data_IF_583949045867
#
_entry.id   IF_583949045867
#
_cell.length_a   1.000
_cell.length_b   1.000
_cell.length_c   1.000
_cell.angle_alpha   90.00
_cell.angle_beta   90.00
_cell.angle_gamma   90.00
#
_symmetry.space_group_name_H-M   'P 1'
#
loop_
_entity.id
_entity.type
_entity.pdbx_description
1 polymer ?
#
# COMPACT_ATOMS: atom_id res chain seq x y z
N UNK A 1 -32.72 -20.31 17.89
CA UNK A 1 -31.54 -21.03 18.27
C UNK A 1 -30.25 -20.50 18.01
N UNK A 2 -29.27 -19.59 18.03
CA UNK A 2 -28.38 -19.46 17.52
C UNK A 2 -26.86 -20.10 17.89
N UNK A 3 -26.49 -20.53 17.25
CA UNK A 3 -24.92 -21.00 17.78
C UNK A 3 -24.09 -20.56 16.37
N UNK A 4 -23.48 -19.36 17.01
CA UNK A 4 -22.27 -18.54 16.35
C UNK A 4 -21.04 -18.91 17.20
N UNK A 5 -20.42 -20.46 16.95
CA UNK A 5 -18.99 -20.43 17.24
C UNK A 5 -18.30 -19.92 16.52
N UNK A 6 -17.71 -19.00 16.75
CA UNK A 6 -16.72 -18.07 16.18
C UNK A 6 -15.69 -18.64 16.88
N UNK A 7 -14.87 -19.82 15.98
CA UNK A 7 -13.59 -20.48 16.40
C UNK A 7 -12.16 -19.56 16.05
N UNK A 8 -11.85 -18.68 16.93
CA UNK A 8 -10.39 -18.37 17.04
C UNK A 8 -9.85 -19.07 16.41
N UNK A 9 -9.10 -19.34 15.05
CA UNK A 9 -7.58 -20.35 14.83
C UNK A 9 -6.58 -19.59 15.85
N UNK A 10 -6.09 -20.59 16.89
CA UNK A 10 -4.63 -20.40 18.05
C UNK A 10 -3.80 -21.48 16.83
N UNK A 11 -2.82 -20.87 17.18
CA UNK A 11 -1.59 -21.89 17.08
C UNK A 11 -0.79 -21.40 17.82
N UNK A 12 -0.48 -22.54 18.47
CA UNK A 12 0.69 -23.34 19.86
C UNK A 12 2.17 -24.03 19.30
N UNK A 13 2.53 -22.82 19.80
CA UNK A 13 4.11 -23.18 19.25
C UNK A 13 4.90 -23.90 20.63
N UNK A 14 4.67 -24.99 20.70
CA UNK A 14 5.59 -25.93 21.77
C UNK A 14 7.08 -25.21 21.78
N UNK A 15 7.81 -24.79 23.28
CA UNK A 15 9.21 -23.64 23.52
C UNK A 15 9.47 -25.20 24.04
N UNK A 16 11.05 -24.94 23.85
CA UNK A 16 11.81 -25.69 24.58
C UNK A 16 13.46 -25.08 24.73
N UNK A 17 13.18 -24.37 26.40
CA UNK A 17 14.51 -23.65 26.38
C UNK A 17 14.35 -21.71 26.96
N UNK A 18 15.27 -21.02 26.96
CA UNK A 18 14.95 -20.05 27.60
C UNK A 18 13.94 -18.84 26.20
N UNK A 19 12.86 -18.95 27.01
CA UNK A 19 12.01 -18.50 25.95
C UNK A 19 12.08 -16.92 25.33
N UNK A 20 12.95 -16.45 24.10
CA UNK A 20 13.13 -14.96 23.40
C UNK A 20 11.51 -15.15 22.39
N UNK A 21 10.30 -14.80 22.44
CA UNK A 21 9.53 -14.54 21.43
C UNK A 21 9.55 -13.33 20.62
N UNK A 22 9.89 -13.67 18.82
CA UNK A 22 10.03 -12.34 18.51
C UNK A 22 8.61 -11.95 17.53
N UNK A 23 7.88 -10.56 17.77
CA UNK A 23 6.97 -10.50 16.34
C UNK A 23 7.69 -8.99 16.02
N UNK A 24 7.37 -9.26 14.77
CA UNK A 24 7.37 -8.64 13.72
C UNK A 24 6.19 -7.48 13.51
N UNK A 25 6.86 -6.34 13.21
CA UNK A 25 5.53 -5.34 13.64
C UNK A 25 4.51 -5.29 12.51
N UNK A 26 4.50 -5.92 11.66
CA UNK A 26 3.79 -6.46 10.28
C UNK A 26 3.21 -7.43 10.02
N UNK A 27 3.54 -8.36 11.14
CA UNK A 27 3.11 -9.67 11.23
C UNK A 27 2.27 -10.48 12.04
N UNK A 28 0.99 -11.16 12.32
CA UNK A 28 0.40 -11.51 13.87
C UNK A 28 0.57 -12.78 13.81
N UNK A 29 2.66 -13.04 13.53
CA UNK A 29 3.06 -14.48 13.88
C UNK A 29 4.49 -13.97 15.46
N UNK A 30 4.37 -15.08 15.79
CA UNK A 30 5.32 -15.65 16.55
C UNK A 30 6.64 -16.19 16.58
N UNK A 31 7.87 -15.70 16.28
CA UNK A 31 9.16 -16.79 15.69
C UNK A 31 9.83 -17.02 17.48
N UNK A 32 9.87 -17.97 17.64
CA UNK A 32 10.83 -18.56 18.37
C UNK A 32 12.32 -18.69 18.25
N UNK A 33 12.88 -17.60 17.01
CA UNK A 33 14.14 -17.29 17.06
C UNK A 33 14.10 -15.85 16.70
N UNK A 34 15.54 -15.21 16.54
CA UNK A 34 15.19 -13.76 16.23
C UNK A 34 15.17 -14.10 14.36
N UNK A 35 13.94 -13.14 13.75
CA UNK A 35 14.19 -13.35 12.15
C UNK A 35 14.96 -12.32 11.85
N UNK A 36 15.34 -12.94 10.69
CA UNK A 36 16.57 -11.87 10.00
C UNK A 36 16.22 -11.11 9.08
N UNK A 37 16.19 -9.75 9.57
CA UNK A 37 15.92 -8.42 8.99
C UNK A 37 16.04 -8.52 7.74
N UNK A 38 16.72 -8.42 7.30
CA UNK A 38 17.41 -8.34 5.80
C UNK A 38 16.91 -9.15 5.04
N UNK A 39 15.98 -10.06 5.47
CA UNK A 39 14.87 -11.64 4.11
C UNK A 39 13.60 -10.79 4.51
N UNK A 40 12.99 -10.04 5.32
CA UNK A 40 11.95 -9.73 5.76
C UNK A 40 11.33 -9.09 4.28
N UNK A 41 9.83 -9.25 3.89
CA UNK A 41 9.70 -8.09 2.73
C UNK A 41 9.22 -7.18 3.36
N UNK A 42 9.84 -5.65 2.30
CA UNK A 42 10.03 -4.62 2.77
C UNK A 42 8.21 -4.50 2.14
N UNK A 43 7.08 -4.96 2.90
CA UNK A 43 6.00 -4.40 2.80
C UNK A 43 4.96 -5.90 2.92
N UNK A 44 3.38 -5.20 2.62
CA UNK A 44 2.60 -6.76 2.56
C UNK A 44 1.42 -6.17 1.90
N UNK A 45 1.30 -7.08 0.65
CA UNK A 45 0.01 -6.62 -0.30
C UNK A 45 -0.69 -7.41 0.61
N UNK A 46 -1.07 -7.90 1.39
CA UNK A 46 -2.05 -8.67 2.07
C UNK A 46 -2.91 -7.21 2.72
N UNK A 47 -2.45 -6.13 3.03
CA UNK A 47 -3.11 -5.11 3.38
C UNK A 47 -3.26 -3.86 2.62
N UNK A 48 -4.13 -3.31 2.52
CA UNK A 48 -4.62 -2.08 2.03
C UNK A 48 -4.39 -0.86 2.85
N UNK A 49 -3.44 -0.02 3.01
CA UNK A 49 -3.41 0.76 3.20
C UNK A 49 -2.93 2.41 2.88
N UNK A 50 -3.41 2.13 1.32
CA UNK A 50 -3.28 3.39 0.47
C UNK A 50 -4.73 3.53 -0.26
N UNK A 51 -5.03 4.82 -0.64
CA UNK A 51 -6.16 4.27 -0.97
C UNK A 51 -6.42 5.74 -1.93
N UNK A 52 -6.68 5.37 -3.72
CA UNK A 52 -6.86 5.82 -5.01
C UNK A 52 -7.47 6.79 -4.61
N UNK A 53 -8.36 7.83 -4.60
CA UNK A 53 -9.58 8.63 -4.39
C UNK A 53 -9.57 9.56 -5.53
N UNK A 54 -9.31 9.91 -6.59
CA UNK A 54 -9.72 10.40 -7.58
C UNK A 54 -8.71 9.80 -8.81
N UNK A 55 -8.97 10.29 -9.99
CA UNK A 55 -8.17 9.83 -11.16
C UNK A 55 -6.99 9.38 -11.14
N UNK A 56 -6.48 11.00 -10.56
CA UNK A 56 -4.85 11.22 -10.21
C UNK A 56 -4.49 10.77 -8.74
N UNK A 57 -5.00 10.59 -7.78
CA UNK A 57 -4.58 11.28 -6.60
C UNK A 57 -4.48 10.02 -5.74
N UNK A 58 -3.62 9.09 -4.98
CA UNK A 58 -3.21 8.23 -4.28
C UNK A 58 -2.99 8.85 -2.82
N UNK A 59 -3.54 8.61 -1.77
CA UNK A 59 -3.10 8.82 -0.04
C UNK A 59 -2.68 7.97 0.33
N UNK A 60 -1.65 7.79 1.23
CA UNK A 60 -0.74 6.72 1.88
C UNK A 60 -0.41 7.61 3.07
N UNK A 61 -0.31 6.78 4.30
CA UNK A 61 -0.03 7.43 5.75
C UNK A 61 1.62 6.98 5.56
N UNK A 62 2.24 7.46 4.70
CA UNK A 62 3.89 7.41 4.83
C UNK A 62 4.35 8.73 4.76
N UNK A 63 5.81 8.90 5.83
CA UNK A 63 6.01 10.28 5.51
C UNK A 63 6.50 10.49 4.14
N UNK A 64 6.53 11.90 3.50
CA UNK A 64 6.97 12.04 1.69
C UNK A 64 8.71 12.28 1.79
N UNK A 65 9.06 12.89 3.12
CA UNK A 65 10.60 12.67 3.42
C UNK A 65 11.36 11.39 4.35
N UNK A 66 12.32 11.96 4.63
CA UNK A 66 13.41 10.98 5.54
C UNK A 66 13.36 12.27 6.64
N UNK A 67 12.54 11.67 7.83
CA UNK A 67 12.36 12.74 9.04
C UNK A 67 11.93 14.42 8.25
N UNK A 68 11.58 15.07 9.14
CA UNK A 68 11.62 16.94 9.51
C UNK A 68 12.55 17.59 8.50
N UNK A 69 12.40 17.32 7.11
CA UNK A 69 13.15 17.99 6.00
C UNK A 69 14.27 17.39 5.45
N UNK A 70 13.89 16.14 5.33
CA UNK A 70 15.00 15.26 4.99
C UNK A 70 14.51 15.10 3.16
N UNK A 71 15.55 14.28 3.01
CA UNK A 71 15.40 14.13 1.36
C UNK A 71 13.96 13.03 1.30
N UNK A 72 13.35 13.60 -0.37
CA UNK A 72 12.22 12.96 -0.19
C UNK A 72 12.24 11.56 -1.04
N UNK A 73 11.45 10.84 -0.65
CA UNK A 73 11.33 9.09 -0.35
C UNK A 73 10.72 9.23 -2.01
N UNK A 74 11.09 8.38 -2.78
CA UNK A 74 10.71 7.72 -3.87
C UNK A 74 9.27 7.06 -4.01
N UNK A 75 8.22 7.33 -4.31
CA UNK A 75 7.21 6.39 -4.84
C UNK A 75 6.34 5.81 -5.88
N UNK A 76 6.39 4.69 -5.92
CA UNK A 76 5.94 4.01 -7.17
C UNK A 76 4.43 3.13 -6.93
N UNK A 77 3.82 3.52 -8.39
CA UNK A 77 2.62 2.39 -8.70
C UNK A 77 3.02 1.42 -9.47
N UNK A 78 2.76 0.41 -8.95
CA UNK A 78 2.83 -1.17 -9.58
C UNK A 78 1.69 -1.38 -10.14
N UNK A 79 1.72 -2.33 -11.18
CA UNK A 79 0.50 -2.89 -12.01
C UNK A 79 1.27 -4.04 -12.51
N UNK A 80 0.33 -5.03 -12.40
CA UNK A 80 0.29 -6.58 -12.88
C UNK A 80 -1.37 -6.79 -13.41
N UNK A 81 -1.51 -7.33 -14.70
CA UNK A 81 -2.47 -8.00 -15.05
C UNK A 81 -3.16 -9.30 -14.69
N UNK A 82 -2.16 -10.12 -14.19
CA UNK A 82 -2.19 -11.34 -14.32
C UNK A 82 -2.09 -11.59 -12.47
N UNK A 83 -2.31 -10.62 -11.91
CA UNK A 83 -1.77 -10.73 -10.16
C UNK A 83 -0.18 -10.90 -9.84
N UNK A 84 0.60 -10.90 -10.39
CA UNK A 84 1.83 -11.66 -10.24
C UNK A 84 2.68 -10.64 -9.06
N UNK A 85 2.05 -9.79 -8.63
CA UNK A 85 2.78 -9.26 -7.64
C UNK A 85 3.02 -9.66 -6.30
N UNK A 86 4.65 -9.54 -5.76
CA UNK A 86 5.12 -9.94 -4.61
C UNK A 86 5.95 -9.04 -3.99
N UNK A 87 6.25 -8.63 -2.84
CA UNK A 87 6.75 -7.85 -1.80
C UNK A 87 7.97 -8.58 -1.26
N UNK A 88 9.22 -8.35 -1.71
CA UNK A 88 10.58 -9.01 -1.04
C UNK A 88 11.24 -7.93 -0.42
N UNK A 89 12.46 -8.17 0.08
CA UNK A 89 13.34 -7.34 1.13
C UNK A 89 13.73 -6.51 0.08
N UNK A 90 13.70 -6.27 -1.04
CA UNK A 90 14.25 -5.07 -2.23
C UNK A 90 13.34 -4.22 -3.14
N UNK A 91 12.19 -4.76 -2.58
CA UNK A 91 11.13 -4.18 -3.34
C UNK A 91 9.43 -4.75 -3.64
N UNK A 92 8.84 -4.78 -4.35
CA UNK A 92 7.52 -5.19 -5.15
C UNK A 92 8.88 -5.69 -6.91
N UNK A 93 8.34 -6.87 -6.94
CA UNK A 93 8.38 -7.75 -8.13
C UNK A 93 7.23 -8.12 -8.72
N UNK A 94 6.93 -8.57 -9.80
CA UNK A 94 6.02 -8.73 -10.57
C UNK A 94 5.28 -8.29 -11.44
N UNK A 95 5.89 -7.02 -11.75
CA UNK A 95 4.85 -5.59 -12.10
C UNK A 95 5.29 -5.52 -13.74
N UNK A 96 4.05 -5.59 -14.50
CA UNK A 96 4.50 -5.41 -15.94
C UNK A 96 4.37 -4.29 -16.15
N UNK A 97 3.74 -2.92 -15.28
CA UNK A 97 4.03 -1.65 -15.49
C UNK A 97 5.07 -0.77 -13.79
N UNK A 98 5.42 -0.61 -13.60
CA UNK A 98 5.96 0.58 -12.63
C UNK A 98 5.90 1.83 -13.36
N UNK A 99 4.77 3.02 -12.35
CA UNK A 99 4.84 4.00 -12.42
C UNK A 99 5.32 5.30 -11.44
N UNK A 100 6.21 6.00 -11.84
CA UNK A 100 6.76 6.65 -10.38
C UNK A 100 5.53 7.79 -10.28
N UNK A 101 5.35 7.94 -8.63
CA UNK A 101 4.51 8.69 -8.33
C UNK A 101 5.16 10.00 -7.67
N UNK A 102 4.46 11.71 -7.91
CA UNK A 102 4.92 12.51 -7.76
C UNK A 102 4.51 13.11 -5.80
N UNK A 103 5.24 13.44 -5.05
CA UNK A 103 5.05 13.88 -3.86
C UNK A 103 4.27 14.72 -4.09
N UNK A 104 2.78 15.80 -4.32
CA UNK A 104 2.87 16.55 -4.01
C UNK A 104 1.87 17.41 -3.00
N UNK A 105 2.10 16.94 -2.14
CA UNK A 105 2.19 17.33 -0.64
C UNK A 105 2.06 16.58 0.74
N UNK A 106 2.76 16.92 1.72
CA UNK A 106 1.87 15.87 3.24
C UNK A 106 1.06 15.91 3.53
N UNK A 107 -0.11 16.69 2.93
CA UNK A 107 -1.55 16.07 3.56
C UNK A 107 -2.08 16.54 1.71
N UNK A 108 -3.33 15.62 2.03
CA UNK A 108 -4.23 15.58 0.76
C UNK A 108 -5.17 17.04 0.88
N UNK A 109 -5.51 17.06 -0.52
CA UNK A 109 -6.32 18.31 -0.78
C UNK A 109 -7.30 18.40 0.05
N UNK A 110 -7.73 19.85 0.46
CA UNK A 110 -8.92 20.18 1.08
C UNK A 110 -10.64 19.81 0.97
N UNK A 111 -10.39 19.51 -0.76
CA UNK A 111 -11.77 18.89 -1.62
C UNK A 111 -11.83 17.52 -1.13
N UNK A 112 -10.62 16.72 -1.46
CA UNK A 112 -10.44 15.17 -1.23
C UNK A 112 -10.68 14.72 0.23
N UNK A 113 -10.40 15.87 1.44
CA UNK A 113 -10.26 15.27 2.64
C UNK A 113 -11.70 15.97 2.59
N UNK A 114 -12.65 16.31 2.43
CA UNK A 114 -14.27 16.90 2.44
C UNK A 114 -14.97 15.67 2.28
N UNK A 115 -14.53 14.77 1.14
CA UNK A 115 -14.65 13.53 0.65
C UNK A 115 -14.57 12.17 1.90
N UNK A 116 -13.29 11.89 2.07
CA UNK A 116 -12.78 11.44 2.96
C UNK A 116 -11.98 11.51 4.12
N UNK A 117 -12.57 11.86 4.94
CA UNK A 117 -12.47 13.18 6.25
C UNK A 117 -11.04 11.89 6.97
N UNK A 118 -11.01 10.81 7.45
CA UNK A 118 -10.39 9.78 7.71
C UNK A 118 -9.01 9.94 6.66
N UNK A 119 -8.61 10.46 5.40
CA UNK A 119 -7.89 10.57 5.08
C UNK A 119 -6.85 11.45 5.33
N UNK A 120 -7.31 12.55 6.20
CA UNK A 120 -6.31 13.54 6.58
C UNK A 120 -4.99 13.02 7.45
N UNK A 121 -4.20 13.87 6.79
CA UNK A 121 -2.81 13.30 7.55
C UNK A 121 -2.06 12.41 6.53
N UNK A 122 -2.70 12.03 5.76
CA UNK A 122 -2.06 10.98 4.53
C UNK A 122 -1.26 11.71 3.42
N UNK A 123 -0.08 11.11 3.05
CA UNK A 123 0.89 12.01 1.50
C UNK A 123 -0.18 12.29 0.69
N UNK A 124 0.14 13.34 0.14
CA UNK A 124 -0.81 13.13 -1.11
C UNK A 124 0.35 12.36 -2.39
N UNK A 125 -0.27 11.77 -2.87
CA UNK A 125 0.85 11.25 -4.40
C UNK A 125 -0.13 11.35 -5.64
N UNK A 126 0.62 11.84 -6.58
CA UNK A 126 -0.12 12.27 -7.81
C UNK A 126 0.37 10.86 -8.88
N UNK A 127 0.03 11.02 -9.44
CA UNK A 127 0.07 10.42 -10.98
C UNK A 127 0.03 11.07 -12.08
N UNK A 128 1.95 11.25 -12.50
CA UNK A 128 1.90 12.61 -13.53
C UNK A 128 1.13 12.27 -14.31
N UNK A 129 0.84 13.50 -14.96
CA UNK A 129 -0.07 13.85 -16.28
C UNK A 129 0.07 12.93 -17.41
N UNK A 130 1.52 12.77 -17.52
CA UNK A 130 1.44 11.67 -18.47
C UNK A 130 1.16 10.45 -18.42
N UNK A 131 0.91 9.45 -17.67
CA UNK A 131 0.11 8.47 -17.25
C UNK A 131 -1.17 8.20 -16.77
N UNK A 132 -1.87 9.29 -16.95
CA UNK A 132 -2.95 9.42 -16.66
C UNK A 132 -4.14 8.93 -17.61
N UNK A 133 -3.77 8.97 -18.72
CA UNK A 133 -4.55 8.16 -20.29
C UNK A 133 -4.23 6.52 -19.96
N UNK A 134 -3.55 5.69 -19.00
CA UNK A 134 -3.13 4.55 -18.94
C UNK A 134 -4.08 3.84 -17.66
N UNK A 135 -4.22 4.90 -16.57
CA UNK A 135 -4.82 4.57 -15.38
C UNK A 135 -6.26 3.95 -15.58
N UNK A 136 -7.70 3.97 -16.26
CA UNK A 136 -7.82 2.73 -17.32
C UNK A 136 -8.17 1.35 -17.27
N UNK A 137 -6.40 1.29 -17.96
CA UNK A 137 -5.95 0.12 -17.76
C UNK A 137 -5.72 -0.86 -16.64
N UNK A 138 -4.79 0.26 -15.41
CA UNK A 138 -4.59 0.16 -14.17
C UNK A 138 -5.40 -0.51 -13.62
N UNK A 139 -6.19 -0.40 -13.69
CA UNK A 139 -7.89 -0.24 -12.76
C UNK A 139 -8.47 -2.06 -13.34
N UNK A 140 -7.89 -2.34 -14.04
CA UNK A 140 -8.11 -3.87 -14.69
C UNK A 140 -6.97 -4.89 -14.15
N UNK A 141 -6.53 -5.03 -13.12
CA UNK A 141 -5.82 -6.00 -12.62
C UNK A 141 -5.39 -5.35 -11.52
N UNK A 142 -4.24 -6.37 -10.81
CA UNK A 142 -3.53 -5.97 -9.47
C UNK A 142 -2.41 -4.81 -9.21
N UNK A 143 -3.14 -4.75 -8.67
CA UNK A 143 -2.13 -2.61 -8.14
C UNK A 143 -1.41 -2.73 -6.70
N UNK A 144 -0.39 -2.15 -6.81
CA UNK A 144 0.26 -1.95 -4.95
C UNK A 144 1.49 -0.69 -5.71
N UNK A 145 1.31 0.00 -4.22
CA UNK A 145 2.37 0.80 -4.16
C UNK A 145 2.95 0.83 -3.17
N UNK A 146 4.58 1.06 -3.57
CA UNK A 146 5.81 1.17 -2.71
C UNK A 146 6.80 2.57 -2.55
N UNK A 147 7.22 2.33 -1.36
CA UNK A 147 7.81 3.51 -0.94
C UNK A 147 9.23 3.04 -0.80
N UNK A 148 10.15 3.78 -1.20
CA UNK A 148 11.62 3.99 -1.05
C UNK A 148 12.49 4.63 -0.64
N UNK A 149 13.46 4.93 0.31
CA UNK A 149 14.15 5.46 0.84
C UNK A 149 15.14 6.11 -0.41
N UNK A 150 15.68 7.15 -0.46
CA UNK A 150 16.40 8.31 -1.73
C UNK A 150 17.62 7.37 -2.22
N UNK A 151 18.25 6.46 -1.17
CA UNK A 151 19.31 6.09 -1.61
C UNK A 151 18.95 4.43 -2.62
N UNK A 152 17.48 3.93 -2.30
CA UNK A 152 16.61 3.12 -3.23
C UNK A 152 16.34 1.80 -2.32
N UNK A 153 16.77 2.33 -0.69
CA UNK A 153 16.09 1.01 -0.36
C UNK A 153 14.98 0.92 0.21
N UNK A 154 14.06 0.00 0.04
CA UNK A 154 12.81 -0.43 -0.03
C UNK A 154 12.45 -0.33 1.28
N UNK A 155 11.64 0.25 1.74
CA UNK A 155 10.68 0.42 3.15
C UNK A 155 9.73 0.30 3.23
N UNK A 156 8.49 0.62 2.46
CA UNK A 156 6.94 -0.07 2.94
C UNK A 156 6.62 -0.74 1.30
N UNK A 157 5.82 -1.34 1.49
CA UNK A 157 4.82 -1.52 -0.01
C UNK A 157 3.82 -2.25 0.62
N UNK A 158 2.30 -1.46 -0.18
CA UNK A 158 0.98 -2.35 0.53
C UNK A 158 -0.28 -2.12 -1.08
N UNK A 159 -0.89 -2.91 -0.57
CA UNK A 159 -2.06 -3.18 -1.98
C UNK A 159 -3.14 -1.88 -1.68
N UNK A 160 -3.90 -1.15 -2.60
CA UNK A 160 -4.61 0.07 -2.67
C UNK A 160 -6.27 -0.39 -3.05
N UNK A 161 -6.45 0.35 -2.41
CA UNK A 161 -8.19 0.73 -2.30
C UNK A 161 -8.64 1.50 -3.95
N UNK A 162 -9.05 0.56 -4.43
CA UNK A 162 -9.35 1.18 -5.94
C UNK A 162 -10.91 1.80 -5.93
N UNK A 163 -11.70 1.93 -4.79
CA UNK A 163 -12.93 2.42 -4.91
C UNK A 163 -12.90 3.84 -5.43
N UNK A 164 -12.14 4.99 -4.93
CA UNK A 164 -12.41 6.34 -5.26
C UNK A 164 -12.62 6.33 -6.52
N UNK A 165 -11.10 5.69 -6.88
CA UNK A 165 -10.79 6.16 -8.51
C UNK A 165 -11.78 5.56 -9.42
N UNK A 166 -12.72 4.11 -9.19
CA UNK A 166 -13.55 3.64 -9.59
C UNK A 166 -14.66 4.33 -9.75
N UNK A 167 -15.15 5.24 -8.81
CA UNK A 167 -16.36 6.22 -8.51
C UNK A 167 -15.99 7.34 -9.39
N UNK A 168 -14.74 7.91 -9.56
CA UNK A 168 -14.29 8.96 -10.18
C UNK A 168 -14.36 9.08 -12.02
N UNK A 169 -13.90 7.70 -12.07
CA UNK A 169 -14.17 7.25 -13.73
C UNK A 169 -15.28 6.85 -14.20
N UNK A 170 -16.25 6.34 -13.00
CA UNK A 170 -17.58 5.38 -14.04
C UNK A 170 -18.93 5.56 -13.54
N UNK A 171 -18.85 6.27 -12.54
CA UNK A 171 -20.22 6.92 -11.64
C UNK A 171 -20.64 7.77 -12.41
N UNK A 172 -19.87 8.74 -13.03
CA UNK A 172 -20.48 9.84 -13.69
C UNK A 172 -21.21 8.78 -15.52
N UNK A 173 -21.06 7.54 -15.52
CA UNK A 173 -21.42 6.94 -17.09
C UNK A 173 -22.72 6.42 -16.86
N UNK A 174 -23.44 6.59 -15.82
CA UNK A 174 -24.88 5.61 -15.99
C UNK A 174 -25.87 6.93 -16.52
N UNK A 175 -25.43 7.81 -16.81
CA UNK A 175 -26.38 9.08 -17.22
C UNK A 175 -26.32 9.04 -18.82
N UNK A 176 -26.06 8.53 -19.58
CA UNK A 176 -25.74 8.54 -20.65
C UNK A 176 -25.53 6.80 -21.83
N UNK A 177 -26.95 6.92 -22.81
CA UNK A 177 -27.61 5.87 -23.43
C UNK A 177 -27.68 4.20 -22.99
#
# INVERSE_FOLDING_TARGET
MCNDDLTAGAQRVALDGPTEIWLVGNEQSAAAAPPDMALLPAGDLAKSYAHWVDRATIAWRVPPTEGAGGPERQFHLHFSPDASLRVTAGGVEGAETTLPLRVAGSNIPAAVAARFPHLHGCTHLEIPEEHLEQVSALLQGQVAVSVAAPDGAALDACSVQLAGAIDDLFATVLLQS
#
